data_IF_582580290077
#
_entry.id   IF_582580290077
#
_cell.length_a   1.000
_cell.length_b   1.000
_cell.length_c   1.000
_cell.angle_alpha   90.00
_cell.angle_beta   90.00
_cell.angle_gamma   90.00
#
_symmetry.space_group_name_H-M   'P 1'
#
loop_
_entity.id
_entity.type
_entity.pdbx_description
1 polymer ?
#
# COMPACT_ATOMS: atom_id res chain seq x y z
N UNK A 1 -15.42 -20.07 -5.32
CA UNK A 1 -13.90 -20.25 -5.26
C UNK A 1 -13.95 -19.17 -4.24
N UNK A 2 -13.08 -19.62 -3.41
CA UNK A 2 -12.78 -18.54 -2.41
C UNK A 2 -11.47 -17.86 -2.63
N UNK A 3 -11.71 -16.91 -2.96
CA UNK A 3 -10.23 -15.79 -3.30
C UNK A 3 -9.89 -15.06 -1.84
N UNK A 4 -8.45 -14.93 -1.08
CA UNK A 4 -8.09 -14.38 0.06
C UNK A 4 -7.37 -13.40 -0.26
N UNK A 5 -7.64 -12.09 0.02
CA UNK A 5 -6.43 -10.61 0.41
C UNK A 5 -6.29 -11.00 1.92
N UNK A 6 -5.06 -10.75 1.94
CA UNK A 6 -4.06 -9.91 3.08
C UNK A 6 -3.65 -8.65 2.97
N UNK A 7 -4.47 -7.37 2.17
CA UNK A 7 -3.36 -6.37 1.84
C UNK A 7 -2.97 -5.23 2.75
N UNK A 8 -1.70 -5.67 3.55
CA UNK A 8 -1.64 -4.27 4.66
C UNK A 8 -0.77 -3.04 3.54
N UNK A 9 -0.76 -2.78 4.80
CA UNK A 9 0.36 -1.54 5.05
C UNK A 9 0.97 -1.47 5.90
N UNK A 10 1.77 -1.92 6.05
CA UNK A 10 2.91 -2.34 6.90
C UNK A 10 2.74 -2.74 8.63
N UNK A 11 3.68 -4.15 8.57
CA UNK A 11 4.50 -3.98 10.20
C UNK A 11 5.72 -4.99 10.14
N UNK A 12 7.03 -4.19 10.39
CA UNK A 12 8.04 -4.49 11.19
C UNK A 12 8.24 -4.77 12.61
N UNK A 13 8.49 -5.77 13.05
CA UNK A 13 9.05 -6.09 14.23
C UNK A 13 9.97 -5.32 15.43
N UNK A 14 9.11 -5.28 16.37
CA UNK A 14 10.05 -3.73 17.52
C UNK A 14 10.86 -4.56 17.72
N UNK A 15 12.02 -4.94 17.68
CA UNK A 15 13.37 -5.90 18.73
C UNK A 15 14.59 -5.07 17.68
N UNK A 16 14.75 -3.80 17.95
CA UNK A 16 17.08 -3.61 18.03
C UNK A 16 16.73 -2.22 18.19
N UNK A 17 17.11 -1.69 19.74
CA UNK A 17 17.76 -1.21 19.91
C UNK A 17 17.81 -0.77 21.63
N UNK A 18 18.83 -1.73 22.28
CA UNK A 18 18.99 -0.83 23.55
C UNK A 18 19.77 0.23 23.37
N UNK A 19 19.75 1.43 24.90
CA UNK A 19 21.12 2.03 24.79
C UNK A 19 22.16 2.69 24.40
N UNK A 20 22.28 3.92 24.14
CA UNK A 20 23.15 4.74 25.08
C UNK A 20 22.52 6.22 24.78
N UNK A 21 23.11 6.53 25.90
CA UNK A 21 22.19 8.18 26.84
C UNK A 21 23.57 9.28 26.31
N UNK A 22 23.16 10.41 27.31
CA UNK A 22 22.14 11.00 27.95
C UNK A 22 22.67 12.96 27.35
N UNK A 23 21.41 13.65 27.64
CA UNK A 23 21.62 15.18 27.30
C UNK A 23 21.79 16.07 26.83
N UNK A 24 20.87 17.57 26.61
CA UNK A 24 20.58 18.54 26.69
C UNK A 24 19.37 18.83 26.18
N UNK A 25 18.86 19.67 27.45
CA UNK A 25 17.63 20.64 27.21
C UNK A 25 17.63 21.74 26.45
N UNK A 26 18.08 22.31 25.38
CA UNK A 26 17.59 23.76 25.04
C UNK A 26 16.19 23.77 23.96
N UNK A 27 15.65 24.54 25.09
CA UNK A 27 14.53 25.57 24.49
C UNK A 27 14.83 26.76 23.19
N UNK A 28 14.51 26.18 21.96
CA UNK A 28 14.44 28.02 21.26
C UNK A 28 12.68 28.04 21.08
N UNK A 29 12.81 28.71 21.65
CA UNK A 29 11.39 30.13 21.58
C UNK A 29 10.77 30.02 19.79
N UNK A 30 9.63 29.59 20.01
CA UNK A 30 8.76 30.25 18.16
C UNK A 30 9.12 32.16 18.46
N UNK A 31 9.43 31.95 16.87
CA UNK A 31 9.61 33.04 16.20
C UNK A 31 9.32 33.31 14.92
N UNK A 32 7.53 33.54 14.74
CA UNK A 32 6.91 33.31 14.01
C UNK A 32 7.34 35.29 13.16
N UNK A 33 8.18 35.10 12.06
CA UNK A 33 8.19 36.28 10.77
C UNK A 33 7.84 35.89 9.51
N UNK A 34 6.33 36.19 9.59
CA UNK A 34 6.26 36.31 7.57
C UNK A 34 7.15 36.87 6.63
N UNK A 35 7.59 36.49 5.95
CA UNK A 35 8.29 36.63 4.64
C UNK A 35 7.26 36.88 3.69
N UNK A 36 7.13 37.91 3.04
CA UNK A 36 6.25 37.55 1.45
C UNK A 36 7.56 37.76 0.42
N UNK A 37 7.44 37.26 -0.23
CA UNK A 37 7.99 36.55 -1.47
C UNK A 37 7.61 36.75 -2.42
N UNK A 38 8.16 37.47 -3.05
CA UNK A 38 8.09 38.09 -5.02
C UNK A 38 8.70 36.46 -5.35
N UNK A 39 8.08 36.60 -6.99
CA UNK A 39 8.56 35.52 -7.85
C UNK A 39 9.73 35.19 -8.09
N UNK A 40 9.73 33.82 -8.09
CA UNK A 40 10.92 33.22 -8.20
C UNK A 40 10.68 31.93 -9.27
N UNK A 41 11.01 32.21 -10.34
CA UNK A 41 10.79 30.78 -11.37
C UNK A 41 11.38 29.36 -10.81
N UNK A 42 10.06 28.37 -10.75
CA UNK A 42 10.13 27.18 -10.23
C UNK A 42 11.86 26.85 -11.29
N UNK A 43 12.63 25.96 -10.31
CA UNK A 43 13.96 25.55 -11.02
C UNK A 43 13.19 23.84 -11.42
N UNK A 44 13.88 23.65 -12.48
CA UNK A 44 13.37 22.82 -13.40
C UNK A 44 13.88 21.19 -12.66
N UNK A 45 12.52 20.48 -12.94
CA UNK A 45 12.71 19.37 -12.11
C UNK A 45 13.73 18.32 -12.97
N UNK A 46 15.20 18.01 -12.66
CA UNK A 46 15.38 17.24 -13.64
C UNK A 46 14.68 16.02 -13.78
N UNK A 47 14.65 15.17 -15.05
CA UNK A 47 14.73 13.73 -15.44
C UNK A 47 14.27 12.62 -15.18
N UNK A 48 14.87 12.53 -13.53
CA UNK A 48 14.97 11.75 -12.45
C UNK A 48 14.05 11.68 -11.30
N UNK A 49 12.65 11.87 -11.66
CA UNK A 49 11.36 12.41 -9.99
C UNK A 49 11.77 10.85 -9.27
N UNK A 50 11.76 11.51 -8.07
CA UNK A 50 11.59 10.64 -6.61
C UNK A 50 10.62 9.47 -6.88
N UNK A 51 10.01 9.19 -7.67
CA UNK A 51 9.52 8.13 -7.99
C UNK A 51 10.22 7.09 -8.84
N UNK A 52 10.94 7.32 -9.30
CA UNK A 52 11.44 5.97 -10.56
C UNK A 52 11.71 4.88 -9.46
N UNK A 53 12.52 5.42 -8.37
CA UNK A 53 13.03 4.50 -6.99
C UNK A 53 11.96 3.29 -6.53
N UNK A 54 10.74 3.64 -6.67
CA UNK A 54 9.86 2.70 -6.05
C UNK A 54 9.90 1.23 -7.33
N UNK A 55 9.40 1.60 -8.30
CA UNK A 55 9.66 0.77 -9.54
C UNK A 55 10.98 -0.28 -9.26
N UNK A 56 11.85 0.47 -9.41
CA UNK A 56 13.02 0.15 -9.29
C UNK A 56 13.88 -0.97 -8.14
N UNK A 57 13.23 -0.39 -7.00
CA UNK A 57 13.53 -1.30 -5.52
C UNK A 57 12.63 -2.41 -5.70
N UNK A 58 11.64 -2.70 -6.41
CA UNK A 58 10.48 -3.86 -6.66
C UNK A 58 11.41 -4.78 -7.65
N UNK A 59 12.31 -4.28 -8.33
CA UNK A 59 13.08 -5.44 -9.32
C UNK A 59 14.35 -6.10 -9.13
N UNK A 60 14.53 -5.55 -7.54
CA UNK A 60 15.71 -6.46 -7.12
C UNK A 60 15.36 -7.03 -6.07
N UNK A 61 14.02 -7.47 -5.71
CA UNK A 61 13.60 -8.55 -4.99
C UNK A 61 13.59 -9.79 -6.03
N UNK A 62 13.82 -11.31 -5.02
CA UNK A 62 14.57 -12.36 -5.21
C UNK A 62 14.03 -13.70 -5.19
N UNK A 63 13.95 -14.77 -5.71
CA UNK A 63 13.46 -15.64 -4.88
C UNK A 63 12.04 -16.08 -5.32
N UNK A 64 10.73 -16.49 -4.25
CA UNK A 64 9.44 -16.39 -4.89
C UNK A 64 8.88 -15.17 -4.77
N UNK A 65 9.92 -14.04 -4.45
CA UNK A 65 9.00 -12.46 -4.95
C UNK A 65 9.96 -11.66 -5.94
N UNK A 66 10.58 -12.47 -6.80
CA UNK A 66 10.73 -11.92 -8.24
C UNK A 66 9.62 -11.67 -8.92
N UNK A 67 9.72 -10.79 -9.27
CA UNK A 67 8.41 -10.41 -10.73
C UNK A 67 8.87 -9.41 -11.27
N UNK A 68 8.31 -8.62 -11.92
CA UNK A 68 8.23 -7.64 -13.06
C UNK A 68 7.38 -6.12 -12.78
N UNK A 69 7.56 -4.74 -12.83
CA UNK A 69 6.84 -3.85 -12.85
C UNK A 69 5.94 -3.51 -14.28
N UNK A 70 4.38 -2.60 -14.13
CA UNK A 70 4.04 -2.60 -15.78
C UNK A 70 3.76 -1.05 -14.84
N UNK A 71 4.32 -0.18 -16.01
CA UNK A 71 3.62 1.11 -16.02
C UNK A 71 2.41 1.10 -16.70
N UNK A 72 1.04 2.04 -16.05
CA UNK A 72 -0.15 1.71 -16.52
C UNK A 72 -0.25 2.60 -17.81
N UNK A 73 1.16 3.70 -18.06
CA UNK A 73 1.28 5.14 -19.07
C UNK A 73 1.57 3.65 -20.43
N UNK A 74 2.52 3.02 -20.02
CA UNK A 74 3.19 2.33 -21.24
C UNK A 74 2.24 0.38 -21.32
N UNK A 75 1.32 0.83 -21.46
CA UNK A 75 0.74 -0.78 -20.77
C UNK A 75 0.40 -1.31 -22.01
N UNK A 76 0.46 -2.41 -22.65
CA UNK A 76 -0.05 -3.12 -24.04
C UNK A 76 -1.49 -2.98 -23.44
N UNK A 77 -2.06 -3.17 -24.11
CA UNK A 77 -3.90 -3.86 -24.68
C UNK A 77 -4.02 -5.32 -23.80
N UNK A 78 -2.67 -6.19 -24.49
CA UNK A 78 -2.81 -7.39 -24.14
C UNK A 78 -2.04 -7.49 -22.50
N UNK A 79 -1.24 -7.10 -22.23
CA UNK A 79 -1.15 -6.62 -20.71
C UNK A 79 -2.34 -6.18 -19.96
N UNK A 80 -2.81 -5.49 -20.39
CA UNK A 80 -3.78 -4.76 -19.84
C UNK A 80 -5.02 -5.74 -19.47
N UNK A 81 -5.06 -6.69 -20.69
CA UNK A 81 -6.47 -7.46 -20.55
C UNK A 81 -6.13 -8.43 -19.28
N UNK A 82 -4.48 -9.29 -19.49
CA UNK A 82 -4.40 -10.24 -18.82
C UNK A 82 -4.82 -9.88 -17.04
N UNK A 83 -3.70 -8.49 -17.23
CA UNK A 83 -3.98 -8.07 -15.21
C UNK A 83 -5.52 -7.91 -15.25
N UNK A 84 -6.58 -7.50 -15.90
CA UNK A 84 -8.07 -7.28 -15.73
C UNK A 84 -8.71 -9.06 -15.31
N UNK A 85 -8.02 -10.30 -15.94
CA UNK A 85 -8.22 -11.60 -15.93
C UNK A 85 -8.03 -12.16 -15.07
N UNK A 86 -6.98 -11.56 -14.24
CA UNK A 86 -6.59 -12.15 -13.36
C UNK A 86 -6.72 -11.05 -11.99
N UNK A 87 -7.57 -10.24 -12.15
CA UNK A 87 -8.33 -9.37 -11.21
C UNK A 87 -6.84 -8.35 -10.44
N UNK A 88 -6.34 -7.99 -11.57
CA UNK A 88 -4.67 -7.42 -9.97
C UNK A 88 -5.04 -5.85 -10.68
N UNK A 89 -5.79 -5.37 -11.92
CA UNK A 89 -5.30 -4.11 -12.54
C UNK A 89 -6.45 -3.72 -11.56
N UNK A 90 -6.45 -2.15 -10.98
CA UNK A 90 -7.28 -1.30 -10.68
C UNK A 90 -7.47 -0.68 -11.72
N UNK A 91 -8.59 0.13 -11.76
CA UNK A 91 -9.27 0.69 -12.60
C UNK A 91 -9.02 2.38 -12.38
N UNK A 92 -9.40 3.31 -13.52
CA UNK A 92 -8.99 4.78 -13.09
C UNK A 92 -10.38 5.22 -11.92
N UNK A 93 -9.75 5.96 -10.90
CA UNK A 93 -10.61 6.40 -9.58
C UNK A 93 -11.93 7.43 -10.40
N UNK A 94 -12.91 6.26 -10.44
CA UNK A 94 -14.38 6.78 -10.49
C UNK A 94 -15.24 7.43 -9.26
N UNK A 95 -14.66 6.98 -8.32
CA UNK A 95 -15.32 7.47 -6.91
C UNK A 95 -15.70 8.68 -6.41
N UNK A 96 -16.59 9.71 -6.02
CA UNK A 96 -16.62 10.94 -6.15
C UNK A 96 -15.86 11.04 -5.09
N UNK A 97 -15.35 10.71 -3.67
CA UNK A 97 -14.62 10.68 -2.74
C UNK A 97 -13.17 10.39 -3.18
N UNK A 98 -12.71 10.10 -4.22
CA UNK A 98 -11.19 9.84 -4.18
C UNK A 98 -11.08 10.96 -5.84
N UNK A 99 -12.11 11.84 -6.33
CA UNK A 99 -11.94 12.80 -7.41
C UNK A 99 -12.10 13.71 -6.67
N UNK A 100 -12.74 14.04 -5.79
CA UNK A 100 -13.00 15.37 -4.82
C UNK A 100 -11.70 15.48 -4.12
N UNK A 101 -10.63 14.79 -3.53
CA UNK A 101 -9.47 14.72 -3.07
C UNK A 101 -8.23 14.67 -3.93
N UNK A 102 -8.91 14.81 -5.05
CA UNK A 102 -7.65 15.01 -5.87
C UNK A 102 -6.85 14.48 -6.40
N UNK A 103 -7.19 12.64 -5.86
CA UNK A 103 -6.43 11.82 -6.15
C UNK A 103 -6.23 11.16 -7.76
N UNK A 104 -7.21 11.58 -7.94
CA UNK A 104 -7.15 11.07 -9.91
C UNK A 104 -6.39 12.03 -10.52
N UNK A 105 -6.08 12.92 -10.40
CA UNK A 105 -5.10 13.86 -10.78
C UNK A 105 -3.73 13.49 -11.72
N UNK A 106 -4.12 13.94 -12.89
CA UNK A 106 -2.85 13.28 -14.14
C UNK A 106 -3.01 12.35 -14.61
N UNK A 107 -4.04 11.43 -14.35
CA UNK A 107 -3.97 9.95 -14.49
C UNK A 107 -3.64 9.80 -16.10
N UNK A 108 -2.76 8.65 -16.59
CA UNK A 108 -2.73 7.22 -15.62
C UNK A 108 -0.75 7.89 -15.16
N UNK A 109 -0.37 9.08 -15.49
CA UNK A 109 1.30 9.40 -15.01
C UNK A 109 1.70 8.69 -13.88
N UNK A 110 2.88 8.13 -13.94
CA UNK A 110 3.73 7.52 -12.78
C UNK A 110 2.96 6.55 -11.84
N UNK A 111 1.82 5.90 -12.18
CA UNK A 111 0.86 4.39 -11.82
C UNK A 111 1.66 3.43 -12.45
N UNK A 112 1.12 2.33 -11.67
CA UNK A 112 1.69 1.12 -12.39
C UNK A 112 1.66 0.04 -11.12
N UNK A 113 1.74 -1.16 -11.71
CA UNK A 113 1.76 -2.18 -10.98
C UNK A 113 2.98 -3.48 -11.08
N UNK A 114 3.28 -3.65 -9.71
CA UNK A 114 4.45 -4.77 -9.40
C UNK A 114 3.63 -6.10 -9.75
N UNK A 115 4.22 -7.39 -9.48
CA UNK A 115 4.15 -8.32 -9.37
C UNK A 115 4.99 -9.29 -9.28
N UNK A 116 4.68 -10.54 -8.13
CA UNK A 116 5.65 -11.87 -8.69
C UNK A 116 5.71 -12.34 -9.54
N UNK A 117 6.20 -13.82 -10.01
CA UNK A 117 6.09 -14.42 -11.33
C UNK A 117 5.05 -15.23 -11.01
N UNK A 118 4.34 -15.72 -9.44
CA UNK A 118 3.46 -16.54 -9.08
C UNK A 118 2.26 -16.13 -9.25
N UNK A 119 2.32 -14.70 -9.43
CA UNK A 119 1.20 -13.87 -8.91
C UNK A 119 0.20 -14.27 -7.77
N UNK A 120 1.08 -14.14 -7.02
CA UNK A 120 0.62 -14.48 -5.51
C UNK A 120 1.01 -13.13 -4.54
N UNK A 121 1.84 -12.43 -4.71
CA UNK A 121 2.78 -11.18 -4.28
C UNK A 121 2.30 -9.94 -5.20
N UNK A 122 1.33 -8.67 -4.61
CA UNK A 122 1.64 -7.38 -5.91
C UNK A 122 1.49 -6.42 -5.19
N UNK A 123 2.30 -5.63 -5.49
CA UNK A 123 2.14 -3.70 -5.26
C UNK A 123 1.58 -2.72 -6.26
N UNK A 124 0.66 -1.86 -5.47
CA UNK A 124 -0.01 -1.09 -6.57
C UNK A 124 1.04 0.17 -5.77
N UNK A 125 1.38 0.86 -6.81
CA UNK A 125 1.97 2.51 -6.76
C UNK A 125 1.11 3.44 -7.49
N UNK A 126 0.81 4.29 -6.54
CA UNK A 126 0.18 5.81 -6.65
C UNK A 126 -0.97 5.61 -6.97
N UNK A 127 -1.76 4.91 -6.77
CA UNK A 127 -3.08 4.35 -6.69
C UNK A 127 -4.03 5.74 -5.37
N UNK A 128 -4.37 5.09 -4.23
CA UNK A 128 -4.81 5.39 -2.93
C UNK A 128 -3.61 6.53 -2.04
N UNK A 129 -3.34 5.20 -2.14
CA UNK A 129 -1.59 5.85 -1.94
C UNK A 129 -0.60 5.19 -2.08
N UNK A 130 0.93 5.73 -1.82
CA UNK A 130 2.10 5.74 -2.59
C UNK A 130 2.48 4.12 -2.86
N UNK A 131 2.08 2.87 -1.89
CA UNK A 131 2.48 1.57 -2.18
C UNK A 131 1.08 0.96 -1.79
N UNK A 132 0.24 -0.04 -2.11
CA UNK A 132 -0.63 -0.92 -1.85
C UNK A 132 0.15 -2.67 -1.91
N UNK A 133 0.47 -2.58 -0.79
CA UNK A 133 1.18 -4.23 -0.63
C UNK A 133 0.16 -5.51 -0.45
N UNK A 134 0.20 -6.13 -1.64
CA UNK A 134 -1.15 -7.44 -1.32
C UNK A 134 -0.29 -8.49 -1.60
N UNK A 135 -0.76 -9.52 -0.69
CA UNK A 135 -0.25 -10.81 -0.79
C UNK A 135 -2.33 -11.90 -0.76
N UNK A 136 -1.77 -12.49 -1.48
CA UNK A 136 -3.16 -13.29 -1.97
C UNK A 136 -2.79 -14.70 -2.55
N UNK A 137 -3.83 -15.89 -1.99
CA UNK A 137 -3.69 -17.06 -3.23
C UNK A 137 -5.34 -17.92 -3.20
N UNK A 138 -5.32 -18.68 -4.03
CA UNK A 138 -6.65 -19.92 -3.65
C UNK A 138 -6.47 -20.76 -2.50
N UNK A 139 -7.30 -20.86 -1.89
CA UNK A 139 -7.76 -21.79 -0.92
C UNK A 139 -7.90 -21.11 0.45
N UNK A 140 -7.16 -22.12 1.11
CA UNK A 140 -7.41 -21.73 3.17
C UNK A 140 -6.50 -21.67 3.84
N UNK A 141 -5.07 -21.26 3.13
CA UNK A 141 -4.25 -20.97 3.85
C UNK A 141 -3.72 -19.78 4.27
N UNK A 142 -4.46 -18.97 5.59
CA UNK A 142 -4.09 -17.52 5.68
C UNK A 142 -2.61 -17.38 6.29
N UNK A 143 -2.04 -18.16 6.84
CA UNK A 143 -0.63 -18.49 7.33
C UNK A 143 0.42 -18.01 6.44
N UNK A 144 0.09 -18.92 5.42
CA UNK A 144 1.00 -18.71 4.69
C UNK A 144 0.98 -17.82 3.77
N UNK A 145 -0.06 -16.90 3.58
CA UNK A 145 -0.36 -15.74 3.14
C UNK A 145 0.38 -14.84 4.09
N UNK A 146 -0.12 -14.27 4.87
CA UNK A 146 0.46 -13.79 5.84
C UNK A 146 2.15 -13.60 6.40
N UNK A 147 2.41 -14.97 5.96
CA UNK A 147 4.15 -15.41 6.34
C UNK A 147 4.93 -14.46 5.03
N UNK A 148 4.35 -14.54 3.75
CA UNK A 148 4.67 -14.15 2.07
C UNK A 148 4.57 -12.68 2.66
N UNK A 149 3.41 -12.62 3.15
CA UNK A 149 2.86 -10.64 3.24
C UNK A 149 4.13 -10.08 4.08
N UNK A 150 4.49 -10.63 5.35
CA UNK A 150 5.34 -9.73 6.23
C UNK A 150 6.74 -10.16 5.47
N UNK A 151 6.62 -11.18 5.26
CA UNK A 151 8.28 -11.13 4.46
C UNK A 151 8.72 -10.70 3.10
N UNK A 152 7.96 -10.17 2.60
CA UNK A 152 7.92 -9.37 1.79
C UNK A 152 7.98 -8.00 1.65
N UNK A 153 7.19 -7.86 2.82
CA UNK A 153 7.28 -6.14 3.11
C UNK A 153 8.02 -5.86 3.72
N UNK A 154 9.30 -6.58 4.92
CA UNK A 154 10.04 -6.64 5.51
C UNK A 154 11.41 -6.33 4.35
N UNK A 155 11.16 -7.30 3.15
CA UNK A 155 12.24 -6.96 2.09
C UNK A 155 12.54 -5.78 1.75
N UNK A 156 11.20 -5.17 0.90
CA UNK A 156 10.81 -3.95 0.84
C UNK A 156 10.89 -3.10 1.48
N UNK A 157 10.89 -2.64 2.61
CA UNK A 157 11.08 -1.94 4.09
C UNK A 157 12.74 -1.77 3.94
N UNK A 158 13.72 -2.46 3.86
CA UNK A 158 15.24 -3.11 3.71
C UNK A 158 15.69 -2.19 2.54
N UNK A 159 15.02 -2.48 1.69
CA UNK A 159 15.62 -1.62 0.35
C UNK A 159 15.21 -0.31 0.22
N UNK A 160 14.44 0.01 0.66
CA UNK A 160 14.33 1.46 0.76
C UNK A 160 14.88 2.05 1.75
N UNK A 161 15.60 1.37 2.64
CA UNK A 161 16.49 1.71 3.71
C UNK A 161 17.79 2.14 3.11
N UNK A 162 18.09 1.15 2.01
CA UNK A 162 19.24 0.63 1.57
C UNK A 162 19.53 2.28 0.45
N UNK A 163 18.30 2.66 0.00
CA UNK A 163 18.23 4.47 -0.75
C UNK A 163 18.24 5.05 -0.09
N UNK A 164 17.72 5.34 1.47
CA UNK A 164 17.99 6.50 2.55
C UNK A 164 16.50 7.03 2.08
N UNK A 165 15.81 5.71 1.50
CA UNK A 165 14.16 6.18 1.95
C UNK A 165 13.37 5.52 2.99
N UNK A 166 12.84 6.78 3.72
CA UNK A 166 11.78 5.47 4.92
C UNK A 166 10.60 6.01 4.74
N UNK A 167 9.84 4.74 5.13
CA UNK A 167 8.29 4.97 5.26
C UNK A 167 7.91 6.28 6.68
N UNK A 168 6.52 6.51 6.40
CA UNK A 168 5.39 7.34 7.08
C UNK A 168 5.21 6.72 8.18
N UNK A 169 5.94 6.60 9.30
CA UNK A 169 5.41 6.38 10.60
C UNK A 169 5.38 7.31 11.72
N UNK A 170 4.49 7.73 12.42
CA UNK A 170 5.07 8.12 14.11
C UNK A 170 4.79 6.87 14.83
N UNK A 171 5.24 7.43 16.79
CA UNK A 171 5.03 6.40 17.36
C UNK A 171 3.27 6.11 17.78
N UNK A 172 2.81 7.49 17.70
CA UNK A 172 1.08 7.46 18.37
C UNK A 172 -0.02 7.03 17.14
N UNK A 173 0.22 7.04 16.08
CA UNK A 173 -0.50 6.85 14.93
C UNK A 173 0.10 5.65 14.12
N UNK A 174 1.22 4.72 14.45
CA UNK A 174 1.96 3.87 13.35
C UNK A 174 2.21 4.58 11.99
N UNK A 175 1.97 3.74 11.11
CA UNK A 175 1.94 4.22 9.27
C UNK A 175 1.52 5.16 9.24
N UNK A 176 1.35 5.85 8.10
CA UNK A 176 0.70 6.76 8.21
C UNK A 176 0.19 7.13 6.34
N UNK A 177 -1.15 6.92 6.14
CA UNK A 177 -1.76 6.97 4.53
C UNK A 177 -3.01 8.09 4.73
N UNK A 178 -3.18 8.36 3.32
CA UNK A 178 -4.05 9.16 2.94
C UNK A 178 -5.57 9.18 3.45
N UNK A 179 -6.09 8.22 3.67
CA UNK A 179 -6.84 8.26 4.79
C UNK A 179 -7.06 7.74 6.20
N UNK A 180 -7.22 8.61 7.56
CA UNK A 180 -7.30 8.26 8.72
C UNK A 180 -8.03 7.01 8.82
N UNK A 181 -8.59 6.31 8.33
CA UNK A 181 -9.51 4.80 8.58
C UNK A 181 -8.33 3.74 7.97
N UNK A 182 -7.02 4.31 7.77
CA UNK A 182 -6.36 3.21 7.39
C UNK A 182 -4.87 3.51 8.33
N UNK A 183 -4.72 4.40 9.00
CA UNK A 183 -3.40 4.56 10.38
C UNK A 183 -3.87 3.57 10.97
N UNK A 184 -2.60 3.14 11.64
CA UNK A 184 -1.83 2.20 12.46
C UNK A 184 -0.68 1.08 11.74
N UNK A 185 -1.80 -0.30 11.35
CA UNK A 185 -1.09 -0.99 10.62
C UNK A 185 -2.06 -0.35 9.45
N UNK A 186 -1.79 -0.40 8.35
CA UNK A 186 -3.12 -0.03 6.93
C UNK A 186 -3.29 -1.63 6.49
N UNK A 187 -3.62 -2.72 7.73
CA UNK A 187 -3.90 -3.91 7.25
C UNK A 187 -5.44 -4.26 7.13
N UNK A 188 -5.55 -4.56 6.30
CA UNK A 188 -6.97 -5.66 5.87
C UNK A 188 -6.46 -6.85 5.70
N UNK A 189 -6.70 -7.77 6.35
CA UNK A 189 -7.28 -9.35 6.13
C UNK A 189 -8.35 -9.63 5.75
N UNK A 190 -8.92 -10.34 4.52
CA UNK A 190 -9.83 -10.97 4.41
C UNK A 190 -9.94 -12.31 3.55
N UNK A 191 -11.48 -12.75 3.22
CA UNK A 191 -11.20 -14.44 2.74
C UNK A 191 -12.67 -14.08 1.86
N UNK A 192 -12.70 -14.66 0.60
CA UNK A 192 -13.80 -14.53 -0.07
C UNK A 192 -14.58 -16.09 0.26
N UNK A 193 -16.39 -16.05 0.99
CA UNK A 193 -16.28 -17.29 1.93
C UNK A 193 -17.56 -17.35 1.01
N UNK A 194 -18.11 -18.91 1.00
CA UNK A 194 -19.10 -19.00 0.41
C UNK A 194 -20.09 -19.61 1.85
N UNK A 195 -21.12 -18.52 2.14
CA UNK A 195 -21.82 -18.77 3.07
C UNK A 195 -23.25 -18.57 2.51
N UNK A 196 -23.89 -19.89 1.92
CA UNK A 196 -25.14 -20.09 1.12
C UNK A 196 -26.65 -20.20 2.65
N UNK A 197 -26.21 -20.41 3.41
CA UNK A 197 -27.60 -20.65 4.59
C UNK A 197 -27.29 -19.11 5.39
N UNK A 198 -25.55 -18.73 5.78
CA UNK A 198 -25.47 -17.99 7.07
C UNK A 198 -25.57 -16.63 6.44
N UNK A 199 -25.08 -15.86 5.22
CA UNK A 199 -25.40 -15.05 4.90
C UNK A 199 -26.91 -14.39 4.75
N UNK A 200 -28.04 -15.56 4.53
CA UNK A 200 -29.52 -15.04 4.38
C UNK A 200 -29.96 -14.49 5.89
N UNK A 201 -29.54 -15.20 7.07
CA UNK A 201 -29.80 -15.18 8.18
C UNK A 201 -30.27 -14.37 8.64
N UNK A 202 -31.37 -13.60 9.37
CA UNK A 202 -31.46 -11.86 9.75
C UNK A 202 -30.59 -12.04 10.51
N UNK A 203 -29.81 -12.60 11.79
CA UNK A 203 -28.97 -12.44 12.71
C UNK A 203 -27.30 -11.83 11.88
N UNK A 204 -27.62 -12.07 10.56
CA UNK A 204 -25.93 -12.02 10.02
C UNK A 204 -25.08 -10.94 10.19
N UNK A 205 -26.03 -9.30 10.05
CA UNK A 205 -25.22 -8.18 10.35
C UNK A 205 -24.64 -8.01 11.57
N UNK A 206 -25.64 -8.56 12.47
CA UNK A 206 -24.79 -8.79 14.07
C UNK A 206 -24.11 -9.68 14.38
N UNK A 207 -24.03 -10.63 13.83
CA UNK A 207 -22.88 -11.44 14.20
C UNK A 207 -21.50 -11.21 13.55
N UNK A 208 -21.66 -10.39 12.22
CA UNK A 208 -20.51 -9.31 11.32
C UNK A 208 -19.78 -8.02 12.68
N UNK A 209 -20.93 -7.68 12.83
CA UNK A 209 -20.07 -6.25 13.91
C UNK A 209 -20.17 -7.05 15.11
N UNK A 210 -20.44 -8.19 15.88
CA UNK A 210 -19.52 -8.76 17.08
C UNK A 210 -18.66 -8.93 16.88
N UNK A 211 -18.26 -9.45 15.74
CA UNK A 211 -16.97 -10.23 15.26
C UNK A 211 -15.83 -9.07 14.54
N UNK A 212 -16.26 -7.55 14.51
CA UNK A 212 -15.97 -6.40 14.27
C UNK A 212 -15.15 -6.82 12.47
N UNK A 213 -16.07 -7.18 12.02
CA UNK A 213 -15.60 -7.54 10.33
C UNK A 213 -16.39 -6.91 9.82
N UNK A 214 -15.95 -5.86 8.53
CA UNK A 214 -16.44 -5.19 7.66
C UNK A 214 -16.86 -6.30 6.43
N UNK A 215 -17.65 -6.38 6.29
CA UNK A 215 -18.45 -7.15 5.21
C UNK A 215 -18.26 -5.66 3.97
N UNK A 216 -18.12 -6.16 2.80
CA UNK A 216 -19.09 -6.05 1.50
C UNK A 216 -19.62 -7.00 0.76
N UNK A 217 -21.27 -7.52 1.04
CA UNK A 217 -21.51 -8.40 0.68
C UNK A 217 -21.84 -8.06 -1.18
N UNK A 218 -20.69 -9.03 -1.65
CA UNK A 218 -20.97 -9.39 -2.85
C UNK A 218 -22.49 -9.66 -3.49
N UNK A 219 -23.15 -9.15 -4.24
CA UNK A 219 -24.20 -9.89 -5.07
C UNK A 219 -23.57 -10.41 -6.32
#
# INVERSE_FOLDING_TARGET
MTSRRASARCRGDPKTRQNKSPRSARRRRHATHGVRGSGRGRPGYGTAGPFAGDAESLQSLEGDLAGRYYSLKSMTEAEQQQLIDDHFLFDKPVSPLLLASGMARDWPDARGIWHNDNKTFLVWINEEDHLRVISMQKGGNMREVFTRFCTGLTQIESLFKARNYEFMWNPHLGYILTCPSNLGTGLRAGVHVKLPHLGKHEKFPEVLKRLRWGGQLGL
#
